data_IF_796895634703
#
_entry.id   IF_796895634703
#
_cell.length_a   1.000
_cell.length_b   1.000
_cell.length_c   1.000
_cell.angle_alpha   90.00
_cell.angle_beta   90.00
_cell.angle_gamma   90.00
#
_symmetry.space_group_name_H-M   'P 1'
#
loop_
_entity.id
_entity.type
_entity.pdbx_description
1 polymer ?
#
# COMPACT_ATOMS: atom_id res chain seq x y z
N UNK A 1 -11.65 -0.44 -10.92
CA UNK A 1 -11.23 0.24 -9.29
C UNK A 1 -10.61 -0.67 -8.41
N UNK A 2 -9.74 -0.18 -8.21
CA UNK A 2 -8.71 -1.42 -7.01
C UNK A 2 -9.26 -1.47 -5.47
N UNK A 3 -9.93 -2.61 -5.48
CA UNK A 3 -11.00 -3.29 -4.34
C UNK A 3 -9.99 -3.44 -3.08
N UNK A 4 -8.99 -4.38 -3.02
CA UNK A 4 -7.89 -4.49 -2.24
C UNK A 4 -6.34 -4.50 -2.89
N UNK A 5 -5.35 -4.52 -2.03
CA UNK A 5 -3.69 -5.28 -1.58
C UNK A 5 -3.63 -6.18 -1.08
N UNK A 6 -3.09 -6.67 -1.47
CA UNK A 6 -1.94 -7.71 -0.76
C UNK A 6 -0.82 -7.83 -0.87
N UNK A 7 0.17 -7.42 -0.47
CA UNK A 7 1.87 -7.49 -0.15
C UNK A 7 2.44 -8.41 0.54
N UNK A 8 2.83 -9.07 -0.22
CA UNK A 8 3.42 -10.59 0.56
C UNK A 8 5.53 -10.16 0.26
N UNK A 9 5.86 -10.25 1.21
CA UNK A 9 8.02 -10.04 0.96
C UNK A 9 8.08 -8.87 -0.11
N UNK A 10 7.31 -7.76 -0.14
CA UNK A 10 7.20 -6.66 -0.55
C UNK A 10 8.15 -5.33 0.30
N UNK A 11 9.41 -5.10 -0.29
CA UNK A 11 10.66 -4.24 0.07
C UNK A 11 10.39 -4.35 1.35
N UNK A 12 9.77 -3.73 2.10
CA UNK A 12 9.63 -3.72 4.11
C UNK A 12 8.42 -3.87 4.58
N UNK A 13 7.31 -4.40 3.50
CA UNK A 13 5.96 -5.70 3.59
C UNK A 13 6.59 -6.82 3.79
N UNK A 14 6.63 -7.47 5.13
CA UNK A 14 6.52 -8.86 5.26
C UNK A 14 5.28 -9.88 4.69
N UNK A 15 4.46 -9.37 5.28
CA UNK A 15 2.90 -9.10 5.02
C UNK A 15 2.08 -7.53 5.41
N UNK A 16 1.46 -6.97 4.26
CA UNK A 16 -0.02 -6.22 4.50
C UNK A 16 -0.81 -6.26 3.38
N UNK A 17 -1.85 -6.43 3.61
CA UNK A 17 -3.30 -6.45 3.62
C UNK A 17 -4.27 -4.87 3.70
N UNK A 18 -5.28 -4.64 2.89
CA UNK A 18 -5.54 -3.17 2.90
C UNK A 18 -6.99 -3.93 2.30
N UNK A 19 -8.47 -3.66 2.69
CA UNK A 19 -9.70 -4.67 1.78
C UNK A 19 -10.66 -3.60 1.43
N UNK A 20 -10.44 -1.99 1.57
CA UNK A 20 -11.18 -0.93 1.30
C UNK A 20 -10.58 0.09 1.17
N UNK A 21 -10.37 -0.05 -0.19
CA UNK A 21 -10.32 1.64 -1.10
C UNK A 21 -11.72 2.51 -1.04
N UNK A 22 -11.35 3.41 -0.81
CA UNK A 22 -12.78 4.52 -0.91
C UNK A 22 -12.09 5.40 -2.42
N UNK A 23 -12.83 6.42 -2.79
CA UNK A 23 -12.48 7.04 -3.91
C UNK A 23 -11.51 8.43 -3.48
N UNK A 24 -11.32 8.46 -2.12
CA UNK A 24 -10.46 9.24 -2.01
C UNK A 24 -9.43 8.32 -0.82
N UNK A 25 -8.17 8.36 -0.55
CA UNK A 25 -7.44 7.68 0.19
C UNK A 25 -6.67 8.36 0.85
N UNK A 26 -5.95 8.90 2.16
CA UNK A 26 -4.90 9.78 2.97
C UNK A 26 -3.88 8.44 3.71
N UNK A 27 -2.95 8.62 2.65
CA UNK A 27 -1.76 7.72 3.82
C UNK A 27 -0.66 8.43 3.87
N UNK A 28 -0.98 8.54 5.52
CA UNK A 28 -0.03 9.39 6.51
C UNK A 28 0.68 8.16 7.60
N UNK A 29 2.24 9.16 8.17
CA UNK A 29 2.68 8.15 8.83
C UNK A 29 4.72 9.49 8.60
N UNK A 30 5.32 8.83 9.81
CA UNK A 30 6.46 9.32 9.83
C UNK A 30 7.32 8.68 8.24
N UNK A 31 8.35 9.47 8.15
CA UNK A 31 9.57 9.28 7.06
C UNK A 31 9.90 7.72 7.13
N UNK A 32 10.25 6.97 5.98
CA UNK A 32 10.74 5.59 5.46
C UNK A 32 9.52 4.30 6.06
N UNK A 33 8.42 4.86 6.61
CA UNK A 33 7.53 3.86 6.94
C UNK A 33 7.13 2.75 5.75
N UNK A 34 7.39 3.66 4.80
CA UNK A 34 6.84 2.27 3.62
C UNK A 34 5.61 3.08 2.88
N UNK A 35 5.62 4.45 3.35
CA UNK A 35 4.58 5.07 2.13
C UNK A 35 4.48 5.04 0.56
N UNK A 36 5.60 5.43 0.39
CA UNK A 36 6.67 5.34 -0.68
C UNK A 36 5.95 3.77 -1.75
N UNK A 37 6.82 2.88 -0.90
CA UNK A 37 6.46 1.61 -0.84
C UNK A 37 5.26 1.02 -1.45
N UNK A 38 4.13 1.69 -0.58
CA UNK A 38 2.44 1.10 -0.88
C UNK A 38 2.51 2.18 -1.92
N UNK A 39 2.56 3.09 -2.13
CA UNK A 39 2.75 3.95 -3.78
C UNK A 39 3.25 3.07 -5.26
N UNK A 40 4.06 2.56 -4.47
CA UNK A 40 5.11 1.61 -5.71
C UNK A 40 4.33 0.78 -6.45
N UNK A 41 3.62 -0.08 -5.08
CA UNK A 41 3.10 -1.54 -5.11
C UNK A 41 1.79 -1.26 -6.20
N UNK A 42 0.98 0.02 -5.80
CA UNK A 42 -0.31 0.00 -6.95
C UNK A 42 0.45 0.42 -8.33
N UNK A 43 1.54 0.86 -8.52
CA UNK A 43 2.10 0.90 -10.10
C UNK A 43 2.74 0.23 -10.79
N UNK A 44 2.79 -1.49 -10.10
CA UNK A 44 3.35 -2.69 -10.59
C UNK A 44 2.00 -3.22 -10.98
N UNK A 45 0.72 -3.35 -10.39
CA UNK A 45 -0.42 -3.24 -11.17
C UNK A 45 -0.94 -3.10 -12.41
#
# INVERSE_FOLDING_TARGET
MLHKIELKNFKNFLEFRLDKFAQINLIVGKNNVGKTNLLESLLIY
#
